data_IF_915808685432
#
_entry.id   IF_915808685432
#
_cell.length_a   1.000
_cell.length_b   1.000
_cell.length_c   1.000
_cell.angle_alpha   90.00
_cell.angle_beta   90.00
_cell.angle_gamma   90.00
#
_symmetry.space_group_name_H-M   'P 1'
#
loop_
_entity.id
_entity.type
_entity.pdbx_description
1 polymer ?
#
# COMPACT_ATOMS: atom_id res chain seq x y z
N UNK A 1 23.11 -6.76 17.40
CA UNK A 1 21.71 -7.17 17.98
C UNK A 1 20.84 -6.82 17.01
N UNK A 2 19.98 -7.03 16.33
CA UNK A 2 19.05 -7.08 14.90
C UNK A 2 18.04 -6.13 16.07
N UNK A 3 17.38 -5.10 15.58
CA UNK A 3 16.46 -4.16 16.19
C UNK A 3 15.70 -3.28 14.58
N UNK A 4 14.10 -4.01 14.92
CA UNK A 4 13.28 -3.37 14.01
C UNK A 4 12.81 -2.71 15.02
N UNK A 5 12.38 -1.29 13.84
CA UNK A 5 11.06 -0.34 13.56
C UNK A 5 10.26 -0.28 12.75
N UNK A 6 8.88 -0.87 13.37
CA UNK A 6 7.96 -0.77 12.47
C UNK A 6 7.25 0.90 12.43
N UNK A 7 7.16 1.39 11.26
CA UNK A 7 6.31 2.35 10.97
C UNK A 7 5.12 1.96 10.73
N UNK A 8 4.13 3.26 9.62
CA UNK A 8 2.78 3.01 9.46
C UNK A 8 2.52 1.39 8.98
N UNK A 9 1.65 0.98 9.46
CA UNK A 9 0.99 -0.46 8.54
C UNK A 9 -0.25 -0.36 8.14
N UNK A 10 -0.48 -2.04 7.52
CA UNK A 10 -2.09 -1.97 6.96
C UNK A 10 -2.74 -1.75 8.14
N UNK A 11 -4.17 -1.16 8.13
CA UNK A 11 -5.09 -1.61 9.03
C UNK A 11 -5.63 -2.82 9.71
N UNK A 12 -4.69 -3.25 10.22
CA UNK A 12 -4.79 -4.55 10.92
C UNK A 12 -3.88 -4.61 11.88
N UNK A 13 -4.18 -6.27 12.77
CA UNK A 13 -3.40 -6.75 13.88
C UNK A 13 -1.82 -7.21 13.59
N UNK A 14 -1.48 -7.41 11.76
CA UNK A 14 -0.56 -7.86 11.23
C UNK A 14 0.82 -7.49 11.82
N UNK A 15 1.24 -6.02 11.89
CA UNK A 15 2.15 -5.20 12.61
C UNK A 15 2.29 -6.10 13.96
N UNK A 16 1.27 -6.50 14.83
CA UNK A 16 1.24 -6.43 15.95
C UNK A 16 1.90 -8.36 16.24
N UNK A 17 1.32 -9.07 15.48
CA UNK A 17 1.82 -10.53 15.16
C UNK A 17 3.17 -10.63 15.24
N UNK A 18 3.30 -9.83 13.77
CA UNK A 18 4.68 -10.11 13.50
C UNK A 18 5.83 -9.50 14.47
N UNK A 19 5.50 -8.31 15.08
CA UNK A 19 6.11 -7.79 16.15
C UNK A 19 6.59 -8.71 17.14
N UNK A 20 5.55 -10.07 17.51
CA UNK A 20 5.48 -10.57 18.64
C UNK A 20 6.08 -12.29 18.05
N UNK A 21 6.06 -12.36 16.38
CA UNK A 21 7.33 -13.46 15.90
C UNK A 21 8.60 -13.24 16.28
N UNK A 22 8.60 -11.63 16.09
CA UNK A 22 10.24 -11.53 15.87
C UNK A 22 10.54 -11.31 17.21
N UNK A 23 10.20 -11.07 18.42
CA UNK A 23 10.56 -10.70 19.53
C UNK A 23 10.65 -12.21 20.62
N UNK A 24 9.97 -13.05 19.95
CA UNK A 24 10.04 -14.63 20.17
C UNK A 24 11.17 -15.10 19.52
N UNK A 25 12.07 -15.07 18.46
CA UNK A 25 13.21 -14.83 18.15
C UNK A 25 14.44 -14.26 18.86
N UNK A 26 14.02 -13.22 19.68
CA UNK A 26 15.16 -12.64 20.08
C UNK A 26 14.93 -10.91 19.38
N UNK A 27 14.49 -11.08 18.72
CA UNK A 27 14.74 -9.31 17.45
C UNK A 27 13.94 -8.26 18.57
N UNK A 28 15.01 -7.27 18.82
CA UNK A 28 14.00 -6.47 19.68
C UNK A 28 13.10 -5.31 18.14
N UNK A 29 12.03 -5.08 18.76
CA UNK A 29 11.11 -4.43 17.96
C UNK A 29 10.48 -2.96 18.85
N UNK A 30 10.29 -2.34 17.37
CA UNK A 30 9.36 -0.54 18.07
C UNK A 30 9.01 -0.63 17.18
N UNK A 31 7.54 0.48 17.62
CA UNK A 31 6.89 1.31 16.39
C UNK A 31 6.60 2.50 16.46
N UNK A 32 6.41 3.33 15.73
CA UNK A 32 6.24 4.56 15.89
C UNK A 32 4.77 5.00 15.09
N UNK A 33 3.82 5.42 16.03
CA UNK A 33 2.42 5.63 16.08
C UNK A 33 2.46 7.21 15.47
N UNK A 34 1.82 7.50 13.81
CA UNK A 34 2.17 8.60 13.43
C UNK A 34 0.14 9.20 13.75
N UNK A 35 -0.41 8.42 14.17
CA UNK A 35 -1.94 8.65 14.30
C UNK A 35 -2.52 7.80 15.40
N UNK A 36 -3.75 7.85 16.12
CA UNK A 36 -4.66 7.61 16.82
C UNK A 36 -5.15 6.25 16.21
N UNK A 37 -5.37 6.30 14.93
CA UNK A 37 -5.31 4.79 14.25
C UNK A 37 -3.98 3.50 14.31
N UNK A 38 -3.00 4.20 14.15
CA UNK A 38 -2.05 3.58 14.66
C UNK A 38 -1.49 2.80 16.26
N UNK A 39 -2.19 3.45 16.99
CA UNK A 39 -2.31 3.41 18.39
C UNK A 39 -3.41 2.46 18.76
N UNK A 40 -4.30 2.32 18.05
CA UNK A 40 -5.50 1.40 18.21
C UNK A 40 -5.38 0.04 17.69
N UNK A 41 -4.19 -0.07 16.93
CA UNK A 41 -3.91 -1.45 16.02
C UNK A 41 -2.68 -2.35 16.48
N UNK A 42 -2.17 -1.22 17.07
CA UNK A 42 -0.71 -1.93 18.01
C UNK A 42 -1.01 -2.16 19.14
N UNK A 43 -1.47 -1.65 20.32
CA UNK A 43 -1.84 -1.69 21.69
C UNK A 43 -0.93 -2.48 22.70
N UNK A 44 0.52 -2.58 22.19
CA UNK A 44 1.22 -3.07 23.05
C UNK A 44 2.17 -2.06 23.19
N UNK A 45 3.24 -2.85 24.41
CA UNK A 45 4.31 -2.04 24.30
C UNK A 45 5.28 -1.51 23.52
N UNK A 46 6.44 -0.97 23.51
CA UNK A 46 7.48 -0.15 22.26
C UNK A 46 6.81 0.64 21.47
N UNK A 47 5.75 1.01 21.83
CA UNK A 47 5.04 2.15 20.83
C UNK A 47 6.06 3.08 21.05
N UNK A 48 6.35 4.47 20.39
CA UNK A 48 6.21 5.83 20.52
C UNK A 48 5.56 6.75 19.67
N UNK A 49 5.05 7.12 20.35
CA UNK A 49 3.73 8.35 19.51
C UNK A 49 4.23 9.48 18.75
N UNK A 50 4.81 9.90 17.83
CA UNK A 50 5.24 10.75 17.22
C UNK A 50 4.03 11.77 16.58
N UNK A 51 4.43 12.76 17.77
CA UNK A 51 3.32 13.93 17.39
C UNK A 51 3.95 15.11 16.90
N UNK A 52 5.25 15.16 16.07
CA UNK A 52 5.96 16.19 15.70
C UNK A 52 5.15 15.90 14.37
N UNK A 53 5.95 17.17 13.27
CA UNK A 53 5.79 17.97 11.74
C UNK A 53 5.79 16.76 10.90
N UNK A 54 5.88 16.44 10.01
CA UNK A 54 6.24 15.90 8.65
C UNK A 54 7.72 16.55 8.23
N UNK A 55 7.91 17.44 8.63
CA UNK A 55 9.19 18.29 8.15
C UNK A 55 9.97 17.80 9.36
N UNK A 56 9.84 17.60 10.55
CA UNK A 56 10.91 17.63 11.85
C UNK A 56 10.87 15.97 11.77
N UNK A 57 10.39 15.13 11.18
CA UNK A 57 10.60 13.42 10.97
C UNK A 57 11.73 13.56 10.57
N UNK A 58 11.96 13.62 9.50
CA UNK A 58 13.77 12.99 9.37
C UNK A 58 14.67 12.86 10.36
N UNK A 59 14.72 14.31 10.94
CA UNK A 59 15.92 14.84 12.36
C UNK A 59 14.94 13.91 13.39
N UNK A 60 14.11 13.52 13.90
CA UNK A 60 13.38 12.72 14.81
C UNK A 60 14.02 11.44 14.65
N UNK A 61 13.66 10.63 13.47
CA UNK A 61 13.89 9.35 13.35
C UNK A 61 15.26 9.52 13.20
N UNK A 62 16.33 9.91 12.38
CA UNK A 62 17.63 9.86 12.94
C UNK A 62 18.02 9.48 14.05
N UNK A 63 17.75 10.58 15.25
CA UNK A 63 17.86 10.61 16.41
C UNK A 63 17.28 9.01 17.23
N UNK A 64 16.00 9.01 16.61
CA UNK A 64 15.57 7.63 17.34
C UNK A 64 16.45 6.09 16.91
N UNK A 65 16.81 6.40 15.95
CA UNK A 65 17.67 5.17 15.24
C UNK A 65 18.84 4.94 15.80
N UNK A 66 19.72 6.13 16.23
CA UNK A 66 20.54 6.16 16.76
C UNK A 66 20.18 5.96 18.59
N UNK A 67 19.85 6.32 19.33
CA UNK A 67 18.96 6.00 20.94
C UNK A 67 18.75 4.49 21.21
N UNK A 68 18.01 3.94 19.64
CA UNK A 68 17.46 2.70 20.04
C UNK A 68 18.44 1.16 19.37
N UNK A 69 18.96 2.25 18.32
CA UNK A 69 20.08 1.11 17.77
C UNK A 69 19.48 0.56 16.65
N UNK A 70 18.86 0.63 16.05
CA UNK A 70 17.78 0.31 14.76
C UNK A 70 18.28 0.37 13.88
N UNK A 71 18.41 -1.22 13.59
CA UNK A 71 19.21 -1.53 12.14
C UNK A 71 18.25 -2.20 10.80
N UNK A 72 16.87 -2.31 10.89
CA UNK A 72 15.61 -2.59 10.43
C UNK A 72 14.71 -1.62 9.88
N UNK A 73 13.90 -1.02 8.95
CA UNK A 73 13.08 -0.36 9.65
C UNK A 73 11.99 -0.87 8.39
N UNK A 74 10.46 -1.56 9.13
CA UNK A 74 9.60 -1.95 8.55
C UNK A 74 8.38 -0.81 7.88
N UNK A 75 7.72 -0.90 7.12
CA UNK A 75 6.53 -0.04 6.71
C UNK A 75 5.74 -1.02 5.56
N UNK A 76 4.14 -0.25 5.86
CA UNK A 76 3.43 -0.58 4.86
C UNK A 76 3.36 0.95 3.48
N UNK A 77 3.45 0.07 2.79
CA UNK A 77 3.26 0.68 0.81
C UNK A 77 4.90 1.62 0.79
N UNK A 78 5.25 1.80 -0.44
CA UNK A 78 6.53 2.60 -0.01
C UNK A 78 6.52 4.03 -0.06
N UNK A 79 5.69 5.06 -0.52
CA UNK A 79 4.98 6.40 -1.53
C UNK A 79 4.07 7.00 0.10
N UNK A 80 4.17 6.72 1.11
CA UNK A 80 3.09 7.09 1.99
C UNK A 80 4.58 8.06 2.07
N UNK A 81 4.48 9.25 2.71
CA UNK A 81 5.31 10.66 3.32
C UNK A 81 5.83 10.38 3.92
N UNK A 82 5.77 9.79 5.40
CA UNK A 82 6.55 9.68 6.23
C UNK A 82 7.80 8.21 5.97
N UNK A 83 7.35 7.41 5.09
CA UNK A 83 8.21 6.05 4.79
C UNK A 83 8.78 6.47 3.68
N UNK A 84 8.74 7.74 2.51
CA UNK A 84 9.46 8.18 1.78
C UNK A 84 10.90 8.63 2.41
N UNK A 85 10.34 9.76 3.43
CA UNK A 85 11.46 10.01 4.49
C UNK A 85 12.54 9.48 5.28
N UNK A 86 11.83 8.39 5.39
CA UNK A 86 12.08 7.24 6.60
C UNK A 86 13.53 6.09 5.60
N UNK A 87 12.53 6.19 4.33
CA UNK A 87 13.71 5.50 3.66
C UNK A 87 15.43 6.37 3.23
N UNK A 88 14.62 7.63 2.56
CA UNK A 88 16.19 8.57 2.52
C UNK A 88 16.97 8.77 3.58
N UNK A 89 16.53 9.27 4.68
CA UNK A 89 17.02 8.81 6.06
C UNK A 89 17.95 7.80 6.50
N UNK A 90 17.02 6.66 6.20
CA UNK A 90 17.40 5.29 6.57
C UNK A 90 19.27 5.08 5.98
N UNK A 91 18.74 5.04 4.49
CA UNK A 91 20.09 5.19 3.37
C UNK A 91 20.85 5.96 3.87
N UNK A 92 20.86 7.08 4.67
CA UNK A 92 22.39 8.09 4.76
C UNK A 92 22.93 7.27 5.88
N UNK A 93 22.21 6.10 6.93
CA UNK A 93 22.70 5.61 8.13
C UNK A 93 23.39 4.34 8.18
N UNK A 94 22.95 3.71 7.18
CA UNK A 94 23.26 2.34 6.82
C UNK A 94 22.20 1.48 7.23
N UNK A 95 20.47 1.90 7.43
CA UNK A 95 19.79 1.66 7.79
C UNK A 95 19.23 0.74 6.72
N UNK A 96 18.52 -1.04 6.82
CA UNK A 96 17.85 -1.63 6.30
C UNK A 96 16.18 -0.99 5.78
N UNK A 97 15.78 -0.83 4.80
CA UNK A 97 14.46 -0.15 4.67
C UNK A 97 13.82 -1.76 3.68
N UNK A 98 12.60 -1.69 4.56
CA UNK A 98 11.35 -3.22 3.76
C UNK A 98 10.21 -2.82 3.57
N UNK A 99 9.49 -2.27 2.66
CA UNK A 99 8.10 -2.30 2.66
C UNK A 99 7.92 -3.37 2.14
N UNK A 100 6.85 -3.15 2.53
CA UNK A 100 5.23 -3.92 2.53
C UNK A 100 3.84 -3.99 2.39
N UNK A 101 3.25 -4.71 1.19
CA UNK A 101 2.08 -4.45 0.71
C UNK A 101 1.44 -6.03 0.54
N UNK A 102 0.46 -5.87 0.41
CA UNK A 102 -0.98 -7.03 0.06
C UNK A 102 -0.38 -7.70 -1.33
N UNK A 103 -0.01 -8.70 -1.47
CA UNK A 103 0.95 -10.15 -2.39
C UNK A 103 0.56 -9.50 -3.66
N UNK A 104 0.86 -10.28 -4.80
CA UNK A 104 0.58 -10.13 -6.70
C UNK A 104 -0.36 -11.41 -6.14
N UNK A 105 -0.66 -12.15 -5.40
CA UNK A 105 -1.18 -13.55 -5.12
C UNK A 105 -2.18 -13.07 -4.03
N UNK A 106 -3.67 -13.33 -4.47
CA UNK A 106 -4.72 -13.34 -3.26
C UNK A 106 -5.74 -14.13 -2.93
N UNK A 107 -5.68 -15.14 -1.81
CA UNK A 107 -5.34 -14.09 -0.49
C UNK A 107 -3.87 -14.77 -0.11
N UNK A 108 -3.47 -15.11 1.10
CA UNK A 108 -2.15 -15.02 1.82
C UNK A 108 -1.16 -14.92 1.78
N UNK A 109 -0.51 -14.13 -0.05
CA UNK A 109 0.42 -13.94 -0.08
C UNK A 109 1.36 -11.98 0.22
N UNK A 110 1.77 -11.72 0.69
CA UNK A 110 2.91 -10.39 1.49
C UNK A 110 3.77 -10.62 0.20
N UNK A 111 3.84 -9.04 -0.48
CA UNK A 111 5.09 -8.58 -0.45
C UNK A 111 5.67 -8.08 0.17
N UNK A 112 6.98 -8.41 0.21
CA UNK A 112 8.22 -7.95 1.07
C UNK A 112 9.39 -7.46 0.41
N UNK A 113 9.36 -6.47 0.29
CA UNK A 113 10.57 -5.78 -1.13
C UNK A 113 11.66 -4.76 -0.21
N UNK A 114 12.64 -4.93 -0.77
CA UNK A 114 13.62 -3.65 -0.25
C UNK A 114 13.33 -2.46 -0.68
N UNK A 115 13.41 -1.49 0.31
CA UNK A 115 13.93 0.02 -0.08
C UNK A 115 12.24 0.35 -0.65
N UNK A 116 11.93 0.08 -1.21
CA UNK A 116 9.93 -0.01 -2.27
C UNK A 116 9.55 -0.62 -3.10
N UNK A 117 8.67 -0.46 -3.62
CA UNK A 117 7.72 -1.26 -4.34
C UNK A 117 7.41 -0.51 -5.93
N UNK A 118 7.17 -1.26 -7.38
CA UNK A 118 6.59 -0.68 -8.03
C UNK A 118 7.51 -0.70 -8.66
N UNK A 119 7.81 0.83 -8.86
CA UNK A 119 8.56 1.81 -9.50
C UNK A 119 10.14 1.57 -8.82
N UNK A 120 10.30 1.26 -8.00
CA UNK A 120 10.84 1.13 -7.05
C UNK A 120 11.69 -0.14 -6.87
N UNK A 121 11.00 -1.42 -6.95
CA UNK A 121 11.39 -2.73 -7.12
C UNK A 121 12.38 -3.35 -7.23
N UNK A 122 13.27 -4.49 -6.67
CA UNK A 122 14.30 -4.65 -7.18
C UNK A 122 14.42 -6.11 -8.45
N UNK A 123 12.76 -5.78 -7.93
CA UNK A 123 12.61 -7.17 -9.08
C UNK A 123 13.17 -7.18 -10.31
N UNK A 124 13.79 -8.15 -11.21
CA UNK A 124 14.20 -7.96 -12.52
C UNK A 124 12.85 -7.72 -13.26
N UNK A 125 13.21 -7.16 -14.31
CA UNK A 125 11.97 -6.24 -15.36
C UNK A 125 12.58 -7.98 -17.02
N UNK A 126 13.87 -8.37 -16.88
CA UNK A 126 13.98 -8.92 -17.54
C UNK A 126 13.31 -10.54 -17.60
N UNK A 127 12.71 -10.74 -18.57
CA UNK A 127 11.96 -11.77 -18.88
C UNK A 127 12.70 -13.40 -18.57
N UNK A 128 13.65 -13.27 -19.04
CA UNK A 128 14.95 -14.64 -19.17
C UNK A 128 15.45 -14.76 -17.93
N UNK A 129 15.86 -13.36 -17.05
CA UNK A 129 16.09 -13.40 -15.40
C UNK A 129 15.19 -13.97 -15.04
N UNK A 130 13.82 -13.49 -14.82
CA UNK A 130 12.73 -13.93 -14.06
C UNK A 130 12.60 -15.40 -13.92
N UNK A 131 12.38 -15.85 -15.54
CA UNK A 131 12.12 -17.49 -15.97
C UNK A 131 13.24 -18.24 -14.95
N UNK A 132 14.61 -17.49 -15.36
CA UNK A 132 15.88 -18.28 -14.79
C UNK A 132 15.64 -18.26 -13.35
N UNK A 133 15.19 -17.19 -12.23
CA UNK A 133 14.92 -17.70 -10.94
C UNK A 133 13.76 -18.71 -10.47
N UNK A 134 12.50 -18.12 -11.28
CA UNK A 134 11.59 -19.40 -11.38
C UNK A 134 12.10 -20.59 -11.13
N UNK A 135 12.81 -21.29 -12.53
CA UNK A 135 13.69 -22.17 -12.04
C UNK A 135 14.17 -23.26 -10.88
N UNK A 136 14.69 -21.78 -10.32
CA UNK A 136 15.21 -21.75 -8.58
C UNK A 136 14.41 -22.22 -7.43
N UNK A 137 13.44 -22.23 -7.70
CA UNK A 137 11.94 -21.90 -6.77
C UNK A 137 11.35 -22.79 -6.81
N UNK A 138 10.57 -23.48 -5.79
CA UNK A 138 9.72 -24.67 -5.57
C UNK A 138 8.32 -23.97 -6.40
N UNK A 139 7.49 -24.96 -6.82
CA UNK A 139 5.99 -24.59 -7.39
C UNK A 139 5.07 -23.66 -5.77
N UNK A 140 4.64 -22.66 -6.14
CA UNK A 140 4.21 -22.31 -4.83
C UNK A 140 2.90 -23.24 -3.97
N UNK A 141 2.91 -23.43 -2.81
CA UNK A 141 1.17 -24.07 -2.06
C UNK A 141 0.39 -22.99 -2.65
N UNK A 142 -0.76 -23.24 -3.87
CA UNK A 142 -1.51 -22.22 -4.44
C UNK A 142 -3.12 -22.55 -3.34
N UNK A 143 -2.72 -23.55 -2.51
CA UNK A 143 -4.36 -23.95 -1.65
C UNK A 143 -4.13 -22.81 -0.73
N UNK A 144 -5.68 -22.26 -0.82
CA UNK A 144 -5.84 -20.78 0.16
C UNK A 144 -5.73 -21.69 2.07
N UNK A 145 -4.91 -20.98 2.62
CA UNK A 145 -4.70 -20.68 3.79
C UNK A 145 -5.73 -19.96 5.10
N UNK A 146 -5.53 -18.48 4.50
CA UNK A 146 -5.83 -17.22 5.49
C UNK A 146 -6.86 -16.62 4.78
N UNK A 147 -8.35 -17.19 4.85
CA UNK A 147 -9.64 -16.52 4.15
C UNK A 147 -9.45 -14.88 5.22
N UNK A 148 -9.29 -14.29 3.94
CA UNK A 148 -9.01 -12.41 4.66
C UNK A 148 -10.40 -12.27 3.69
N UNK A 149 -11.79 -12.04 4.34
CA UNK A 149 -13.01 -11.25 3.63
C UNK A 149 -12.83 -9.88 3.41
N UNK A 150 -13.30 -9.82 2.02
CA UNK A 150 -13.30 -8.30 1.68
C UNK A 150 -13.91 -7.16 2.88
N UNK A 151 -15.16 -7.59 3.64
CA UNK A 151 -15.96 -7.44 4.93
C UNK A 151 -14.82 -6.85 5.80
N UNK A 152 -14.07 -7.41 6.58
CA UNK A 152 -13.10 -7.60 7.42
C UNK A 152 -11.65 -6.59 7.40
N UNK A 153 -12.01 -6.72 5.93
CA UNK A 153 -10.47 -5.48 5.62
C UNK A 153 -11.21 -4.03 5.29
N UNK A 154 -12.34 -4.16 4.44
CA UNK A 154 -13.04 -2.68 4.68
C UNK A 154 -13.60 -2.39 5.49
N UNK A 155 -13.97 -3.50 6.79
CA UNK A 155 -14.03 -2.89 7.90
C UNK A 155 -12.84 -1.92 8.77
N UNK A 156 -11.88 -2.70 8.94
CA UNK A 156 -10.81 -1.87 9.63
C UNK A 156 -10.05 -0.79 8.70
N UNK A 157 -9.80 -1.09 7.51
CA UNK A 157 -10.13 0.71 6.94
C UNK A 157 -10.89 1.58 7.46
N UNK A 158 -12.26 1.62 7.46
CA UNK A 158 -13.24 2.53 7.97
C UNK A 158 -12.40 2.85 9.56
N UNK A 159 -12.45 1.91 10.52
CA UNK A 159 -12.03 1.81 11.62
C UNK A 159 -10.94 2.28 12.26
N UNK A 160 -9.66 1.68 11.10
CA UNK A 160 -8.58 2.76 11.12
C UNK A 160 -8.46 4.46 10.56
N UNK A 161 -9.30 4.67 9.93
CA UNK A 161 -9.34 5.91 9.61
C UNK A 161 -10.28 6.59 10.13
N UNK A 162 -11.39 6.72 10.93
CA UNK A 162 -12.07 7.35 11.79
C UNK A 162 -11.81 7.45 12.44
N UNK A 163 -10.71 6.52 13.63
CA UNK A 163 -10.13 6.54 14.70
C UNK A 163 -8.89 7.76 14.40
N UNK A 164 -8.34 7.54 13.64
CA UNK A 164 -7.19 8.52 13.08
C UNK A 164 -7.89 9.94 13.06
N UNK A 165 -9.01 10.09 12.15
CA UNK A 165 -9.52 11.18 12.42
C UNK A 165 -10.01 11.79 13.56
N UNK A 166 -10.98 10.80 14.73
CA UNK A 166 -11.35 12.03 15.84
C UNK A 166 -10.60 11.63 16.34
N UNK A 167 -9.37 11.11 16.43
CA UNK A 167 -8.10 11.43 17.29
C UNK A 167 -7.32 12.20 17.38
N UNK A 168 -7.11 13.09 15.76
CA UNK A 168 -6.33 14.43 15.33
C UNK A 168 -6.06 14.91 16.39
N UNK A 169 -6.37 15.58 17.93
CA UNK A 169 -5.97 16.18 18.51
C UNK A 169 -5.28 15.38 19.36
N UNK A 170 -4.72 14.31 19.27
CA UNK A 170 -3.64 13.18 20.04
C UNK A 170 -2.68 13.51 19.01
N UNK A 171 -2.50 13.95 17.95
CA UNK A 171 -1.37 13.75 16.93
C UNK A 171 -1.89 14.97 16.15
N UNK A 172 -1.37 15.61 16.36
CA UNK A 172 -2.04 17.19 15.83
C UNK A 172 -1.69 17.89 14.46
N UNK A 173 -0.14 16.92 14.10
CA UNK A 173 0.33 17.19 12.98
C UNK A 173 0.78 16.33 12.23
N UNK A 174 -0.48 14.81 12.80
CA UNK A 174 -0.36 13.94 11.78
C UNK A 174 -0.47 14.14 10.32
N UNK A 175 -0.18 13.85 9.00
CA UNK A 175 -0.52 14.50 7.36
C UNK A 175 -0.76 13.01 6.92
N UNK A 176 -1.99 12.36 7.12
CA UNK A 176 -2.86 10.87 5.74
C UNK A 176 -2.25 10.85 4.30
N UNK A 177 -2.20 12.00 4.14
CA UNK A 177 -1.80 12.07 2.31
C UNK A 177 -2.88 11.43 1.89
N UNK A 178 -4.37 11.46 2.39
CA UNK A 178 -5.47 10.69 1.54
C UNK A 178 -5.71 11.91 0.41
N UNK A 179 -6.19 11.29 -0.53
CA UNK A 179 -6.81 12.04 -1.93
C UNK A 179 -8.15 12.44 -1.46
N UNK A 180 -8.81 11.78 -0.87
CA UNK A 180 -10.15 12.13 -0.28
C UNK A 180 -10.71 12.24 0.95
N UNK A 181 -11.02 13.35 1.59
CA UNK A 181 -11.11 13.19 3.06
C UNK A 181 -12.39 11.99 3.16
N UNK A 182 -11.71 11.25 4.24
CA UNK A 182 -12.04 9.85 4.78
C UNK A 182 -13.72 10.24 5.11
N UNK A 183 -14.17 11.13 5.14
CA UNK A 183 -15.67 11.12 5.85
C UNK A 183 -16.30 11.28 4.81
N UNK A 184 -16.15 12.06 4.04
CA UNK A 184 -16.96 12.46 2.59
C UNK A 184 -16.54 10.91 1.93
N UNK A 185 -15.65 10.41 1.74
CA UNK A 185 -15.55 8.73 1.16
C UNK A 185 -15.90 8.00 1.19
N UNK A 186 -16.01 7.98 2.80
CA UNK A 186 -17.31 6.79 3.11
C UNK A 186 -18.46 7.43 3.04
N UNK A 187 -19.03 8.58 3.28
CA UNK A 187 -20.05 8.91 2.81
C UNK A 187 -20.45 9.01 1.38
N UNK A 188 -19.81 9.18 0.58
CA UNK A 188 -20.35 8.92 -1.11
C UNK A 188 -19.98 6.89 -1.52
N UNK A 189 -19.77 6.32 -0.53
CA UNK A 189 -20.10 4.75 -0.75
C UNK A 189 -22.05 4.62 -0.54
N UNK A 190 -22.34 5.40 0.17
CA UNK A 190 -23.82 5.23 1.05
C UNK A 190 -24.62 4.93 0.25
N UNK A 191 -24.93 5.77 -1.18
CA UNK A 191 -25.29 5.55 -2.46
C UNK A 191 -25.18 4.49 -3.18
N UNK A 192 -23.68 3.88 -3.25
CA UNK A 192 -23.69 2.98 -4.02
C UNK A 192 -24.09 1.69 -3.43
N UNK A 193 -24.03 1.97 -2.15
CA UNK A 193 -24.79 0.23 -1.57
C UNK A 193 -25.93 -0.28 -2.24
N UNK A 194 -26.76 0.87 -2.65
CA UNK A 194 -28.23 0.56 -3.29
C UNK A 194 -28.77 0.59 -4.68
N UNK A 195 -26.90 1.04 -5.19
CA UNK A 195 -26.98 0.31 -6.54
C UNK A 195 -27.04 -0.97 -7.67
N UNK A 196 -28.17 -1.05 -7.81
CA UNK A 196 -28.13 -2.71 -8.94
C UNK A 196 -26.59 -3.04 -9.67
N UNK A 197 -26.02 -3.90 -9.53
CA UNK A 197 -25.19 -4.20 -10.42
C UNK A 197 -24.90 -3.75 -11.44
N UNK A 198 -24.47 -3.84 -12.60
CA UNK A 198 -24.23 -4.04 -13.92
C UNK A 198 -23.73 -4.89 -14.14
N UNK A 199 -24.48 -6.33 -14.58
CA UNK A 199 -23.64 -7.19 -15.22
C UNK A 199 -23.41 -7.00 -16.41
N UNK A 200 -22.91 -7.42 -17.38
CA UNK A 200 -22.84 -7.63 -18.89
C UNK A 200 -23.83 -8.32 -19.20
N UNK A 201 -24.85 -8.52 -20.05
CA UNK A 201 -25.44 -9.53 -20.67
C UNK A 201 -24.51 -10.83 -21.24
N UNK A 202 -25.39 -11.92 -21.07
CA UNK A 202 -24.93 -12.81 -21.33
C UNK A 202 -24.50 -13.49 -22.71
N UNK A 203 -23.07 -13.95 -23.14
CA UNK A 203 -22.51 -13.61 -24.60
C UNK A 203 -22.23 -12.00 -25.25
N UNK A 204 -22.08 -11.17 -24.12
CA UNK A 204 -21.39 -10.06 -24.74
C UNK A 204 -20.54 -9.82 -25.47
N UNK A 205 -19.77 -10.97 -25.22
CA UNK A 205 -17.72 -11.05 -25.58
C UNK A 205 -17.95 -12.13 -26.88
N UNK A 206 -19.22 -12.55 -26.87
CA UNK A 206 -18.88 -13.71 -28.32
C UNK A 206 -19.38 -13.11 -29.11
N UNK A 207 -19.89 -12.09 -29.81
CA UNK A 207 -20.12 -11.52 -30.70
C UNK A 207 -18.59 -11.12 -31.36
N UNK A 208 -18.12 -11.81 -32.04
CA UNK A 208 -16.84 -11.60 -33.44
C UNK A 208 -16.46 -10.45 -34.51
N UNK A 209 -18.09 -9.84 -34.45
CA UNK A 209 -17.82 -9.08 -35.81
C UNK A 209 -17.35 -7.55 -34.68
N UNK A 210 -16.91 -7.62 -33.63
CA UNK A 210 -16.79 -6.36 -32.90
C UNK A 210 -15.64 -6.72 -32.36
N UNK A 211 -14.46 -5.77 -32.69
CA UNK A 211 -13.13 -5.49 -32.15
C UNK A 211 -13.76 -5.52 -30.34
N UNK A 212 -13.44 -5.97 -29.46
CA UNK A 212 -13.62 -5.22 -28.25
C UNK A 212 -11.99 -4.87 -27.17
N UNK A 213 -11.73 -4.19 -26.88
CA UNK A 213 -10.56 -3.26 -26.15
C UNK A 213 -10.82 -3.66 -24.70
N UNK A 214 -10.14 -4.05 -23.88
CA UNK A 214 -10.62 -4.47 -22.26
C UNK A 214 -9.38 -2.82 -21.80
N UNK A 215 -9.51 -1.99 -21.05
CA UNK A 215 -8.81 -1.36 -20.11
C UNK A 215 -9.21 -1.80 -18.31
N UNK A 216 -8.37 -2.24 -17.89
CA UNK A 216 -8.48 -2.44 -16.52
C UNK A 216 -8.48 -1.06 -15.86
N UNK A 217 -9.32 -0.79 -15.21
CA UNK A 217 -9.29 0.57 -14.32
C UNK A 217 -8.40 0.57 -13.03
N UNK A 218 -8.06 1.33 -12.28
CA UNK A 218 -7.37 1.06 -10.75
C UNK A 218 -8.34 2.64 -9.91
N UNK A 219 -8.05 3.15 -9.28
CA UNK A 219 -8.57 3.57 -8.23
C UNK A 219 -7.34 5.38 -8.31
N UNK A 220 -8.45 6.41 -8.82
CA UNK A 220 -7.72 7.58 -8.36
C UNK A 220 -6.69 8.01 -6.93
N UNK A 221 -7.42 7.60 -6.47
CA UNK A 221 -6.63 7.41 -4.72
C UNK A 221 -5.05 6.56 -4.68
N UNK A 222 -5.08 5.94 -5.79
CA UNK A 222 -4.02 4.79 -5.49
C UNK A 222 -2.53 5.29 -5.81
N UNK A 223 -2.04 5.27 -5.00
CA UNK A 223 -0.70 6.01 -4.81
C UNK A 223 0.52 5.54 -6.38
N UNK A 224 0.02 4.21 -6.71
CA UNK A 224 0.80 3.88 -7.69
C UNK A 224 0.59 5.22 -9.88
N UNK A 225 -1.07 4.98 -9.15
CA UNK A 225 -1.09 6.53 -10.38
C UNK A 225 -0.88 7.61 -10.33
N UNK A 226 -0.61 8.06 -8.85
CA UNK A 226 -0.65 9.12 -7.88
C UNK A 226 1.11 9.68 -8.11
N UNK A 227 1.31 8.71 -7.75
CA UNK A 227 2.78 9.05 -7.70
C UNK A 227 4.20 7.96 -8.94
N UNK A 228 3.21 7.36 -9.48
CA UNK A 228 4.31 6.55 -10.84
C UNK A 228 3.80 6.59 -11.89
N UNK A 229 2.55 7.19 -12.06
CA UNK A 229 2.11 7.49 -13.53
C UNK A 229 1.93 8.85 -13.82
N UNK A 230 2.59 8.79 -15.23
CA UNK A 230 2.48 10.75 -15.88
C UNK A 230 0.98 10.98 -15.79
N UNK A 231 0.21 10.62 -15.45
CA UNK A 231 -1.62 11.59 -15.41
C UNK A 231 -1.65 11.71 -13.57
N UNK A 232 -2.58 12.91 -14.22
CA UNK A 232 -2.49 13.89 -12.77
C UNK A 232 -4.33 12.99 -12.51
N UNK A 233 -4.56 12.73 -12.91
CA UNK A 233 -5.84 12.28 -13.30
C UNK A 233 -6.66 11.16 -13.69
N UNK A 234 -7.14 10.39 -13.37
CA UNK A 234 -7.69 8.65 -14.55
C UNK A 234 -8.09 9.60 -15.80
N UNK A 235 -9.12 10.29 -15.81
CA UNK A 235 -10.18 10.72 -16.57
C UNK A 235 -9.02 11.51 -17.81
N UNK A 236 -7.66 11.52 -17.41
CA UNK A 236 -6.50 12.22 -18.55
C UNK A 236 -5.95 10.67 -19.73
N UNK A 237 -5.89 9.85 -18.83
CA UNK A 237 -5.47 8.63 -19.66
C UNK A 237 -7.07 7.82 -19.92
N UNK A 238 -8.52 7.90 -19.59
CA UNK A 238 -9.07 7.60 -20.43
C UNK A 238 -9.55 8.58 -21.84
N UNK A 239 -8.95 9.66 -21.55
CA UNK A 239 -9.35 10.48 -23.08
C UNK A 239 -8.32 10.31 -23.91
N UNK A 240 -7.02 10.02 -23.26
CA UNK A 240 -5.75 9.75 -24.10
C UNK A 240 -6.38 8.60 -24.93
N UNK A 241 -6.97 7.04 -24.05
CA UNK A 241 -7.11 5.86 -24.79
C UNK A 241 -8.24 5.88 -25.75
N UNK A 242 -9.22 7.10 -25.40
CA UNK A 242 -10.63 7.12 -26.25
C UNK A 242 -10.26 7.98 -27.01
N UNK A 243 -9.30 8.65 -27.21
CA UNK A 243 -8.26 9.47 -28.55
C UNK A 243 -7.89 8.45 -29.89
N UNK A 244 -6.94 7.63 -29.13
CA UNK A 244 -6.41 6.27 -29.55
C UNK A 244 -7.18 5.47 -30.24
N UNK A 245 -8.45 5.50 -29.47
CA UNK A 245 -9.68 4.02 -30.15
C UNK A 245 -9.94 4.88 -31.79
N UNK A 246 -10.56 6.34 -31.26
CA UNK A 246 -10.91 7.02 -32.09
C UNK A 246 -9.90 6.89 -33.44
N UNK A 247 -8.93 7.20 -33.43
CA UNK A 247 -7.92 7.28 -34.52
C UNK A 247 -7.43 5.91 -34.98
N UNK A 248 -7.59 5.06 -34.55
CA UNK A 248 -7.57 3.22 -35.13
C UNK A 248 -8.78 3.08 -35.76
N UNK A 249 -9.97 3.35 -35.37
CA UNK A 249 -11.31 3.15 -36.40
C UNK A 249 -11.37 4.10 -37.23
N UNK A 250 -10.69 5.05 -37.35
CA UNK A 250 -10.54 6.64 -39.20
C UNK A 250 -9.90 6.20 -39.38
N UNK A 251 -8.62 5.17 -39.42
CA UNK A 251 -7.41 4.39 -39.95
C UNK A 251 -7.81 3.25 -40.78
N UNK A 252 -8.91 2.26 -40.01
CA UNK A 252 -9.89 1.11 -40.65
C UNK A 252 -10.53 1.23 -41.52
N UNK A 253 -10.70 2.37 -41.51
CA UNK A 253 -12.37 3.16 -42.73
C UNK A 253 -12.12 3.64 -43.61
N UNK A 254 -10.52 4.22 -43.85
CA UNK A 254 -10.30 4.65 -45.15
C UNK A 254 -8.94 3.80 -46.02
#
# INVERSE_FOLDING_TARGET
MTKVLFLQGPPSVFWRELAEAFEAQGIGTKRVNFSFGDQLYWRRRGAINYRGTLRGWPRYLADLVRREGVTDILYYADRLPYHRLATRMARKLGVRCHAVEFGYLRPDWITLERNGMGRFSHFPSDPDHIRRIAKQVGIPDLKAHYGHTFGQEATNEVVYNLAAYFGRAMFPFYRSDKYYDPLFDYLSWLPRMFRPRHDLPEGFLEDESKVNYLLALQLQSDYQIRANSPYRHLSQMLDQVMQSLRAMRRKAAG
#
